data_IF_452956887083
#
_entry.id   IF_452956887083
#
_cell.length_a   1.000
_cell.length_b   1.000
_cell.length_c   1.000
_cell.angle_alpha   90.00
_cell.angle_beta   90.00
_cell.angle_gamma   90.00
#
_symmetry.space_group_name_H-M   'P 1'
#
loop_
_entity.id
_entity.type
_entity.pdbx_description
1 polymer ?
#
# COMPACT_ATOMS: atom_id res chain seq x y z
N UNK A 1 2.56 10.96 5.35
CA UNK A 1 4.22 10.71 4.84
C UNK A 1 4.77 10.13 6.93
N UNK A 2 6.40 9.67 6.53
CA UNK A 2 6.51 9.33 7.69
C UNK A 2 6.93 10.14 9.02
N UNK A 3 6.72 11.58 8.45
CA UNK A 3 7.10 12.28 9.68
C UNK A 3 6.24 12.96 10.43
N UNK A 4 5.73 12.38 11.98
CA UNK A 4 5.12 12.82 13.08
C UNK A 4 5.24 14.75 13.15
N UNK A 5 6.39 15.43 12.79
CA UNK A 5 6.15 16.70 13.12
C UNK A 5 5.74 17.77 12.33
N UNK A 6 5.69 17.34 10.96
CA UNK A 6 5.46 17.55 9.98
C UNK A 6 3.84 17.73 9.69
N UNK A 7 3.16 16.71 10.24
CA UNK A 7 1.53 16.77 10.03
C UNK A 7 0.65 17.95 10.43
N UNK A 8 1.50 18.78 11.81
CA UNK A 8 0.93 20.09 11.75
C UNK A 8 1.15 21.80 10.64
N UNK A 9 1.65 20.86 9.32
CA UNK A 9 2.02 21.98 8.72
C UNK A 9 1.14 21.50 7.38
N UNK A 10 0.14 20.20 7.28
CA UNK A 10 -0.58 19.88 6.23
C UNK A 10 -1.45 20.45 5.96
N UNK A 11 -2.08 20.84 4.42
CA UNK A 11 -3.49 21.18 4.34
C UNK A 11 -4.55 20.67 5.02
N UNK A 12 -5.85 20.66 5.28
CA UNK A 12 -6.77 20.23 6.37
C UNK A 12 -7.42 19.20 4.62
N UNK A 13 -7.63 19.41 3.89
CA UNK A 13 -7.64 18.57 2.88
C UNK A 13 -6.40 17.43 2.88
N UNK A 14 -5.71 17.27 3.08
CA UNK A 14 -4.77 15.94 3.37
C UNK A 14 -4.98 15.64 4.98
N UNK A 15 -4.62 16.02 5.72
CA UNK A 15 -4.97 15.89 7.29
C UNK A 15 -5.57 15.10 7.54
N UNK A 16 -6.91 15.88 7.15
CA UNK A 16 -8.59 15.37 7.27
C UNK A 16 -9.53 13.77 6.22
N UNK A 17 -8.34 13.74 5.57
CA UNK A 17 -9.14 12.98 4.15
C UNK A 17 -8.16 11.43 5.13
N UNK A 18 -9.59 10.71 5.43
CA UNK A 18 -9.60 9.06 6.39
C UNK A 18 -8.63 8.17 4.37
N UNK A 19 -8.53 8.38 3.36
CA UNK A 19 -7.91 7.51 2.72
C UNK A 19 -6.58 8.03 2.55
N UNK A 20 -5.90 9.09 2.95
CA UNK A 20 -4.33 9.58 3.06
C UNK A 20 -4.35 9.19 4.46
N UNK A 21 -4.78 9.46 5.52
CA UNK A 21 -4.51 9.33 6.93
C UNK A 21 -6.02 8.57 7.62
N UNK A 22 -6.32 7.34 7.59
CA UNK A 22 -7.16 6.23 8.19
C UNK A 22 -7.14 6.51 9.70
N UNK A 23 -8.37 5.75 9.88
CA UNK A 23 -8.97 5.46 11.31
C UNK A 23 -8.35 4.31 11.28
N UNK A 24 -7.68 3.80 13.14
CA UNK A 24 -7.40 2.70 13.74
C UNK A 24 -8.30 1.86 13.03
N UNK A 25 -9.79 1.69 12.97
CA UNK A 25 -10.39 0.31 12.65
C UNK A 25 -10.22 -0.03 10.65
N UNK A 26 -9.51 1.32 10.08
CA UNK A 26 -9.37 1.03 8.78
C UNK A 26 -7.78 0.61 8.82
N UNK A 27 -7.07 0.72 9.70
CA UNK A 27 -5.67 0.25 9.62
C UNK A 27 -6.09 -1.61 10.28
N UNK A 28 -6.39 -1.54 11.24
CA UNK A 28 -6.81 -3.48 11.71
C UNK A 28 -6.88 -3.86 10.64
N UNK A 29 -7.72 -3.86 9.14
CA UNK A 29 -8.00 -4.36 8.30
C UNK A 29 -6.96 -4.23 6.70
N UNK A 30 -5.82 -3.07 7.06
CA UNK A 30 -4.86 -3.02 6.06
C UNK A 30 -3.53 -4.55 6.68
N UNK A 31 -3.27 -5.07 5.37
CA UNK A 31 -1.70 -5.69 5.76
C UNK A 31 -0.81 -5.45 4.95
N UNK A 32 0.64 -5.53 5.30
CA UNK A 32 2.12 -5.75 5.23
C UNK A 32 2.24 -6.28 4.03
N UNK A 33 3.16 -6.60 2.81
CA UNK A 33 3.27 -7.44 2.36
C UNK A 33 4.72 -8.04 2.79
N UNK A 34 5.32 -9.35 2.44
CA UNK A 34 6.52 -9.97 2.57
C UNK A 34 7.27 -10.31 1.60
N UNK A 35 8.52 -9.93 1.58
CA UNK A 35 9.10 -10.87 0.35
C UNK A 35 8.33 -12.36 0.07
N UNK A 36 8.35 -12.72 -1.17
CA UNK A 36 7.97 -13.87 -1.39
C UNK A 36 9.40 -15.21 -1.58
N UNK A 37 9.01 -15.99 -1.06
CA UNK A 37 10.07 -17.41 -1.59
C UNK A 37 10.83 -17.26 -3.26
N UNK A 38 11.70 -17.37 -3.68
CA UNK A 38 12.28 -17.25 -5.01
C UNK A 38 11.49 -17.88 -5.88
N UNK A 39 10.62 -19.12 -5.78
CA UNK A 39 9.94 -19.73 -6.60
C UNK A 39 8.35 -19.33 -6.79
N UNK A 40 8.04 -18.78 -5.34
CA UNK A 40 6.69 -18.14 -5.66
C UNK A 40 6.95 -16.67 -6.40
N UNK A 41 8.08 -16.03 -6.38
CA UNK A 41 8.43 -14.82 -7.03
C UNK A 41 8.30 -15.15 -8.27
N UNK A 42 8.90 -16.04 -8.48
CA UNK A 42 8.81 -16.33 -10.34
C UNK A 42 7.22 -17.03 -10.51
N UNK A 43 6.72 -17.57 -10.48
CA UNK A 43 5.28 -17.89 -10.65
C UNK A 43 4.38 -16.33 -10.56
N UNK A 44 4.46 -15.40 -10.01
CA UNK A 44 3.80 -13.80 -9.17
C UNK A 44 4.12 -13.14 -10.41
N UNK A 45 5.23 -12.92 -11.16
CA UNK A 45 6.17 -12.85 -12.03
C UNK A 45 5.57 -12.80 -13.68
N UNK A 46 5.88 -14.50 -13.98
CA UNK A 46 5.10 -14.92 -14.71
C UNK A 46 4.08 -14.79 -15.28
N UNK A 47 3.06 -14.77 -14.30
CA UNK A 47 1.45 -14.66 -14.39
C UNK A 47 1.06 -13.13 -14.61
N UNK A 48 1.61 -12.14 -13.85
CA UNK A 48 1.44 -10.77 -14.21
C UNK A 48 1.78 -10.44 -15.73
N UNK A 49 2.90 -10.77 -15.98
CA UNK A 49 3.06 -10.86 -17.83
C UNK A 49 2.42 -11.43 -18.16
N UNK A 50 1.65 -12.49 -18.22
CA UNK A 50 0.79 -13.26 -18.98
C UNK A 50 -0.49 -12.43 -18.81
N UNK A 51 -1.06 -11.85 -17.68
CA UNK A 51 -2.13 -11.01 -17.32
C UNK A 51 -2.26 -9.81 -18.65
N UNK A 52 -0.85 -9.18 -18.57
CA UNK A 52 -0.56 -7.91 -18.99
C UNK A 52 -0.39 -8.02 -20.80
N UNK A 53 -0.27 -9.30 -20.98
CA UNK A 53 -0.01 -9.72 -22.60
C UNK A 53 -1.58 -9.97 -22.98
N UNK A 54 -2.47 -10.64 -22.25
CA UNK A 54 -3.82 -10.87 -22.77
C UNK A 54 -3.08 -12.25 -23.71
N UNK A 55 -2.51 -13.10 -22.92
CA UNK A 55 -2.23 -14.55 -23.45
C UNK A 55 -1.92 -15.21 -22.39
#
# INVERSE_FOLDING_TARGET
>A
NGNKASQEHLVEDVIGDPAIYPSEAALDNLFTTTPYPPKVQRVVTRLWTKIKSGT
#
